data_IF_784966980685
#
_entry.id   IF_784966980685
#
_cell.length_a   1.000
_cell.length_b   1.000
_cell.length_c   1.000
_cell.angle_alpha   90.00
_cell.angle_beta   90.00
_cell.angle_gamma   90.00
#
_symmetry.space_group_name_H-M   'P 1'
#
loop_
_entity.id
_entity.type
_entity.pdbx_description
1 polymer ?
#
# COMPACT_ATOMS: atom_id res chain seq x y z
N UNK A 1 3.44 -0.87 16.74
CA UNK A 1 3.78 -1.36 15.87
C UNK A 1 2.40 -1.74 14.84
N UNK A 2 1.74 -2.61 14.68
CA UNK A 2 0.94 -3.20 14.26
C UNK A 2 0.13 -2.34 13.61
N UNK A 3 -0.54 -1.27 14.43
CA UNK A 3 -1.53 -0.27 13.98
C UNK A 3 -0.16 0.87 12.96
N UNK A 4 0.79 1.07 12.70
CA UNK A 4 1.51 1.55 12.22
C UNK A 4 1.80 1.13 10.29
N UNK A 5 1.55 -0.25 10.66
CA UNK A 5 2.27 -1.13 9.19
C UNK A 5 0.87 -1.21 8.63
N UNK A 6 -0.53 -1.48 9.18
CA UNK A 6 -1.65 -1.64 8.41
C UNK A 6 -2.58 0.14 8.29
N UNK A 7 -1.73 1.13 9.09
CA UNK A 7 -2.09 2.28 8.77
C UNK A 7 -1.34 2.76 7.20
N UNK A 8 -0.39 2.47 7.25
CA UNK A 8 0.10 2.77 6.04
C UNK A 8 0.17 1.95 4.62
N UNK A 9 -0.24 0.22 5.17
CA UNK A 9 -0.39 -0.28 4.14
C UNK A 9 -1.95 0.09 3.28
N UNK A 10 -2.88 0.24 3.92
CA UNK A 10 -4.08 0.52 4.00
C UNK A 10 -4.30 1.79 3.02
N UNK A 11 -3.48 2.81 3.51
CA UNK A 11 -3.79 3.79 2.88
C UNK A 11 -2.74 3.87 1.44
N UNK A 12 -1.72 3.24 1.41
CA UNK A 12 -1.44 2.98 -0.35
C UNK A 12 -2.11 2.25 -0.97
N UNK A 13 -2.86 1.40 -0.62
CA UNK A 13 -3.87 0.73 -1.38
C UNK A 13 -5.10 1.71 -2.25
N UNK A 14 -5.29 2.77 -1.24
CA UNK A 14 -5.79 3.65 -1.75
C UNK A 14 -5.99 4.65 -2.49
N UNK A 15 -4.64 5.16 -2.36
CA UNK A 15 -3.80 6.34 -2.74
C UNK A 15 -3.83 5.61 -4.36
N UNK A 16 -3.07 4.50 -4.25
CA UNK A 16 -2.78 4.09 -5.78
C UNK A 16 -3.64 3.65 -6.31
N UNK A 17 -4.88 2.94 -5.88
CA UNK A 17 -6.06 3.09 -6.45
C UNK A 17 -6.93 4.49 -7.25
N UNK A 18 -6.33 5.14 -6.14
CA UNK A 18 -7.18 6.72 -6.67
C UNK A 18 -6.37 7.12 -8.33
N UNK A 19 -4.93 7.04 -8.01
CA UNK A 19 -3.99 7.53 -8.95
C UNK A 19 -4.40 6.82 -10.51
N UNK A 20 -4.42 5.17 -10.38
CA UNK A 20 -4.86 4.49 -11.18
C UNK A 20 -6.40 5.01 -12.17
N UNK A 21 -7.15 4.98 -10.96
CA UNK A 21 -8.80 5.37 -11.60
C UNK A 21 -8.87 6.76 -11.63
N UNK A 22 -8.65 7.97 -11.23
CA UNK A 22 -8.60 9.70 -11.57
C UNK A 22 -7.18 10.09 -12.44
N UNK A 23 -6.08 9.50 -11.85
CA UNK A 23 -5.14 9.82 -12.82
C UNK A 23 -4.92 9.48 -14.19
N UNK A 24 -4.94 7.81 -14.44
CA UNK A 24 -4.88 7.32 -15.72
C UNK A 24 -6.12 6.56 -16.40
N UNK A 25 -7.59 7.27 -15.59
CA UNK A 25 -8.73 6.64 -15.93
C UNK A 25 -9.03 5.17 -16.38
N UNK A 26 -8.47 4.20 -15.28
CA UNK A 26 -8.44 3.32 -15.29
C UNK A 26 -10.08 2.70 -14.88
N UNK A 27 -11.17 1.58 -14.96
CA UNK A 27 -11.75 0.92 -14.81
C UNK A 27 -11.43 0.90 -12.66
N UNK A 28 -12.52 1.09 -12.11
CA UNK A 28 -12.66 -0.27 -10.96
C UNK A 28 -12.27 -1.54 -11.07
N UNK A 29 -12.10 -2.10 -11.58
CA UNK A 29 -12.22 -3.43 -11.95
C UNK A 29 -10.56 -3.85 -12.66
N UNK A 30 -9.77 -3.04 -13.46
CA UNK A 30 -8.70 -2.69 -14.10
C UNK A 30 -7.84 -2.76 -12.93
N UNK A 31 -8.08 -1.94 -12.08
CA UNK A 31 -7.95 -1.05 -10.63
C UNK A 31 -7.24 -2.33 -10.12
N UNK A 32 -8.03 -2.99 -9.80
CA UNK A 32 -8.39 -4.24 -8.82
C UNK A 32 -7.03 -5.58 -10.00
N UNK A 33 -7.47 -5.55 -10.88
CA UNK A 33 -6.51 -6.56 -11.07
C UNK A 33 -5.17 -6.11 -11.44
N UNK A 34 -4.68 -5.13 -11.07
CA UNK A 34 -3.50 -4.18 -11.03
C UNK A 34 -2.87 -4.83 -9.71
N UNK A 35 -3.91 -4.68 -8.77
CA UNK A 35 -3.16 -5.27 -7.25
C UNK A 35 -3.05 -6.53 -7.39
N UNK A 36 -3.77 -7.63 -8.10
CA UNK A 36 -3.90 -9.21 -8.01
C UNK A 36 -2.23 -9.77 -7.67
N UNK A 37 -1.40 -9.18 -8.91
CA UNK A 37 0.35 -9.68 -8.81
C UNK A 37 0.72 -9.25 -7.05
N UNK A 38 0.22 -8.62 -6.45
CA UNK A 38 0.55 -8.16 -5.17
C UNK A 38 0.23 -8.68 -4.03
N UNK A 39 -0.80 -9.35 -4.34
CA UNK A 39 -1.50 -10.86 -3.75
C UNK A 39 -0.89 -11.77 -3.61
N UNK A 40 -0.46 -12.60 -5.01
CA UNK A 40 0.28 -13.42 -4.99
C UNK A 40 1.57 -13.52 -4.67
N UNK A 41 2.44 -12.43 -4.44
CA UNK A 41 3.67 -11.91 -3.93
C UNK A 41 3.53 -12.18 -2.41
N UNK A 42 2.22 -11.83 -1.72
CA UNK A 42 2.25 -11.56 -0.40
C UNK A 42 1.80 -13.34 -0.06
N UNK A 43 1.07 -13.85 -1.12
CA UNK A 43 0.95 -15.18 -0.45
C UNK A 43 2.29 -16.17 -0.53
N UNK A 44 2.77 -15.89 -1.42
CA UNK A 44 4.56 -17.08 -1.60
C UNK A 44 5.03 -16.48 -0.60
N UNK A 45 5.02 -15.34 -0.06
CA UNK A 45 5.88 -15.13 1.10
C UNK A 45 5.31 -15.48 2.55
N UNK A 46 4.58 -15.58 2.59
CA UNK A 46 3.52 -16.22 3.95
C UNK A 46 3.85 -17.79 4.15
N UNK A 47 3.95 -18.55 2.75
CA UNK A 47 3.91 -19.69 2.78
C UNK A 47 5.52 -20.20 3.22
N UNK A 48 6.35 -19.18 2.35
CA UNK A 48 8.14 -19.17 2.70
C UNK A 48 8.50 -18.59 4.19
N UNK A 49 7.58 -17.59 4.91
CA UNK A 49 8.21 -17.03 5.95
C UNK A 49 9.10 -18.03 7.26
N UNK A 50 8.00 -19.51 7.53
CA UNK A 50 8.80 -19.77 8.40
C UNK A 50 10.13 -20.68 8.27
N UNK A 51 10.40 -20.96 6.70
CA UNK A 51 11.82 -20.85 6.18
C UNK A 51 12.69 -20.50 6.52
N UNK A 52 12.27 -18.99 6.42
CA UNK A 52 13.30 -18.02 5.91
C UNK A 52 13.92 -17.39 7.90
N UNK A 53 12.59 -17.22 8.47
CA UNK A 53 12.57 -17.22 9.96
C UNK A 53 13.32 -18.07 10.48
N UNK A 54 13.32 -19.78 10.32
CA UNK A 54 13.97 -20.79 10.64
C UNK A 54 15.73 -20.42 9.96
N UNK A 55 15.93 -19.63 9.26
CA UNK A 55 17.01 -19.28 8.70
C UNK A 55 18.17 -18.31 9.17
N UNK A 56 17.44 -17.32 9.34
CA UNK A 56 17.96 -16.21 9.49
C UNK A 56 17.35 -15.39 10.70
N UNK A 57 16.36 -16.13 11.46
CA UNK A 57 16.06 -15.32 12.38
C UNK A 57 15.21 -13.91 12.34
N UNK A 58 15.83 -13.34 13.68
CA UNK A 58 14.76 -11.95 13.75
C UNK A 58 15.79 -11.05 12.42
N UNK A 59 16.52 -11.10 11.86
CA UNK A 59 16.85 -10.33 10.70
C UNK A 59 16.09 -10.79 9.45
N UNK A 60 15.42 -11.47 9.26
CA UNK A 60 14.76 -12.26 8.11
C UNK A 60 13.49 -10.94 8.16
N UNK A 61 13.12 -10.63 9.19
CA UNK A 61 11.87 -9.61 9.49
C UNK A 61 12.74 -8.25 8.99
N UNK A 62 14.07 -7.85 9.23
CA UNK A 62 15.10 -6.19 8.67
C UNK A 62 14.68 -6.54 7.24
N UNK A 63 14.92 -7.29 6.55
CA UNK A 63 15.48 -7.86 5.34
C UNK A 63 14.26 -8.16 4.77
N UNK A 64 12.66 -7.94 5.26
CA UNK A 64 11.39 -8.22 4.92
C UNK A 64 11.09 -6.38 4.75
N UNK A 65 11.67 -5.95 6.02
CA UNK A 65 11.28 -4.55 5.89
C UNK A 65 12.15 -3.57 4.77
N UNK A 66 13.46 -3.73 4.42
CA UNK A 66 14.17 -3.06 3.54
C UNK A 66 13.22 -3.55 2.26
N UNK A 67 13.48 -4.63 1.79
CA UNK A 67 12.87 -5.54 0.88
C UNK A 67 11.37 -4.37 0.25
N UNK A 68 10.35 -4.39 1.52
CA UNK A 68 9.02 -3.93 1.18
C UNK A 68 9.47 -2.25 1.10
N UNK A 69 10.39 -1.07 1.95
CA UNK A 69 11.01 -0.35 1.55
C UNK A 69 11.38 0.25 0.26
N UNK A 70 12.34 -0.97 -0.23
CA UNK A 70 12.87 -0.49 -2.06
C UNK A 70 11.81 -0.84 -2.90
N UNK A 71 11.05 -1.95 -2.47
CA UNK A 71 9.82 -1.61 -3.51
C UNK A 71 8.86 -0.85 -3.35
N UNK A 72 8.50 -0.40 -2.80
CA UNK A 72 8.07 1.39 -2.50
C UNK A 72 8.16 2.26 -3.24
N UNK A 73 9.65 2.24 -2.89
CA UNK A 73 10.46 3.61 -3.54
C UNK A 73 10.42 3.01 -5.32
N UNK A 74 10.88 1.94 -5.51
CA UNK A 74 10.99 1.93 -6.89
C UNK A 74 10.04 1.98 -7.21
N UNK A 75 8.32 1.69 -6.98
CA UNK A 75 7.15 1.72 -7.82
C UNK A 75 6.66 3.14 -7.69
N UNK A 76 6.76 4.04 -6.88
CA UNK A 76 7.36 5.26 -7.13
C UNK A 76 7.66 5.81 -8.43
N UNK A 77 9.12 5.54 -7.72
CA UNK A 77 10.46 6.18 -9.18
C UNK A 77 9.86 5.51 -10.77
N UNK A 78 9.01 4.50 -10.23
CA UNK A 78 8.34 3.45 -12.02
C UNK A 78 6.90 4.73 -12.37
N UNK A 79 6.65 5.06 -11.75
CA UNK A 79 5.14 5.39 -11.64
C UNK A 79 5.13 7.18 -12.20
N UNK A 80 6.88 7.44 -11.45
CA UNK A 80 6.86 9.45 -11.69
C UNK A 80 7.77 9.42 -13.02
N UNK A 81 8.16 8.28 -13.52
CA UNK A 81 9.50 8.43 -14.72
C UNK A 81 9.15 8.07 -15.97
N UNK A 82 7.89 7.08 -16.03
CA UNK A 82 7.26 6.07 -17.43
C UNK A 82 5.89 6.56 -17.48
N UNK A 83 5.47 6.51 -18.66
CA UNK A 83 3.68 6.51 -18.50
C UNK A 83 3.48 4.35 -18.80
N UNK A 84 2.64 4.45 -17.47
CA UNK A 84 2.01 3.09 -17.21
C UNK A 84 1.48 2.18 -17.92
N UNK A 85 0.96 2.76 -19.08
CA UNK A 85 0.55 1.80 -20.32
C UNK A 85 2.06 1.19 -20.59
N UNK A 86 3.26 2.12 -21.02
CA UNK A 86 4.19 1.79 -21.62
C UNK A 86 5.04 0.27 -21.02
N UNK A 87 4.73 -0.17 -19.36
CA UNK A 87 5.79 -0.53 -18.74
C UNK A 87 5.02 -1.22 -17.24
N UNK A 88 3.82 -1.81 -18.34
CA UNK A 88 2.68 -2.76 -17.31
C UNK A 88 3.72 -4.20 -16.46
N UNK A 89 4.82 -4.73 -17.42
CA UNK A 89 5.19 -5.37 -16.93
C UNK A 89 6.22 -5.28 -15.63
N UNK A 90 6.94 -4.04 -15.70
CA UNK A 90 7.52 -3.83 -14.95
C UNK A 90 7.13 -3.17 -13.35
N UNK A 91 5.78 -2.79 -13.27
CA UNK A 91 5.43 -2.73 -12.28
C UNK A 91 4.47 -3.67 -11.64
N UNK A 92 4.14 -4.50 -12.73
CA UNK A 92 3.55 -5.89 -11.80
C UNK A 92 4.69 -6.80 -11.17
N UNK A 93 5.78 -6.65 -11.40
CA UNK A 93 7.03 -7.04 -10.80
C UNK A 93 7.45 -6.55 -9.45
N UNK A 94 7.67 -5.29 -9.44
CA UNK A 94 7.51 -4.63 -8.65
C UNK A 94 6.31 -4.86 -7.43
N UNK A 95 5.20 -5.10 -7.97
CA UNK A 95 4.19 -5.40 -7.15
C UNK A 95 3.83 -6.56 -6.45
N UNK A 96 4.76 -7.59 -7.39
CA UNK A 96 4.91 -9.04 -6.77
C UNK A 96 6.04 -8.49 -5.71
N UNK A 97 6.61 -7.90 -5.62
CA UNK A 97 8.03 -7.69 -4.67
C UNK A 97 7.90 -7.25 -3.29
N UNK A 98 6.63 -5.97 -3.64
CA UNK A 98 6.11 -5.38 -2.24
C UNK A 98 4.83 -6.31 -1.85
N UNK A 99 4.35 -7.04 -2.36
CA UNK A 99 2.97 -7.74 -1.93
C UNK A 99 3.83 -8.88 -0.97
N UNK A 100 5.28 -9.43 -1.69
CA UNK A 100 6.16 -10.19 -1.15
C UNK A 100 6.85 -9.70 0.51
N UNK A 101 7.59 -7.93 0.23
CA UNK A 101 8.26 -7.84 1.31
C UNK A 101 7.11 -7.57 2.02
N UNK A 102 6.09 -7.27 2.08
CA UNK A 102 4.60 -7.30 2.88
C UNK A 102 4.53 -8.01 3.76
N UNK A 103 4.07 -9.32 2.96
CA UNK A 103 3.89 -10.67 3.94
C UNK A 103 5.09 -11.29 4.79
N UNK A 104 5.81 -10.69 4.76
CA UNK A 104 7.50 -11.35 5.66
C UNK A 104 7.38 -10.52 6.37
N UNK A 105 6.96 -9.04 6.35
CA UNK A 105 7.22 -8.48 7.86
C UNK A 105 5.77 -8.52 8.62
N UNK A 106 4.69 -8.90 8.08
CA UNK A 106 3.58 -9.58 9.15
C UNK A 106 3.44 -10.73 9.23
N UNK A 107 3.98 -11.60 8.54
CA UNK A 107 3.65 -13.09 9.11
C UNK A 107 4.66 -13.40 10.55
N UNK A 108 6.01 -13.38 10.15
CA UNK A 108 6.53 -13.22 11.70
C UNK A 108 6.27 -12.44 12.83
N UNK A 109 5.85 -10.98 12.65
CA UNK A 109 5.48 -10.22 13.50
C UNK A 109 4.00 -10.66 14.12
N UNK A 110 3.19 -11.01 13.76
CA UNK A 110 1.90 -11.72 14.21
C UNK A 110 2.83 -13.58 15.09
N UNK A 111 3.43 -13.97 14.19
CA UNK A 111 4.03 -15.19 15.30
C UNK A 111 4.90 -14.98 16.41
N UNK A 112 5.68 -13.96 16.19
CA UNK A 112 5.93 -13.19 17.53
C UNK A 112 5.08 -13.30 19.21
N UNK A 113 4.20 -12.23 17.87
CA UNK A 113 3.37 -11.85 19.23
C UNK A 113 2.70 -12.93 20.12
N UNK A 114 2.00 -13.77 18.87
CA UNK A 114 1.07 -14.88 19.40
C UNK A 114 2.28 -15.97 20.47
N UNK A 115 3.13 -15.86 20.02
CA UNK A 115 4.25 -16.79 20.96
C UNK A 115 4.28 -16.85 22.14
N UNK A 116 4.41 -14.87 22.70
CA UNK A 116 4.21 -15.45 24.16
C UNK A 116 3.13 -15.19 24.87
N UNK A 117 2.10 -15.18 23.92
CA UNK A 117 0.88 -15.72 24.68
C UNK A 117 0.44 -17.11 24.66
N UNK A 118 -0.18 -17.48 26.31
CA UNK A 118 -0.49 -18.93 26.53
C UNK A 118 -1.68 -19.57 25.38
N UNK A 119 -1.34 -20.43 24.73
CA UNK A 119 -2.34 -21.05 23.76
C UNK A 119 -3.89 -21.10 24.36
N UNK A 120 -4.42 -21.04 25.40
CA UNK A 120 -5.58 -20.74 25.76
C UNK A 120 -6.20 -19.23 25.81
N UNK A 121 -5.16 -18.70 25.04
CA UNK A 121 -5.45 -16.90 25.32
C UNK A 121 -5.50 -16.84 23.47
N UNK A 122 -4.37 -17.43 22.75
CA UNK A 122 -4.45 -17.46 21.59
C UNK A 122 -5.17 -17.11 20.71
N UNK A 123 -6.57 -16.98 20.84
CA UNK A 123 -7.86 -16.83 19.85
C UNK A 123 -8.51 -15.25 20.46
N UNK A 124 -7.85 -15.23 21.69
CA UNK A 124 -8.61 -13.56 22.53
C UNK A 124 -7.32 -12.60 21.63
N UNK A 125 -6.09 -13.09 21.69
CA UNK A 125 -5.08 -12.23 21.38
C UNK A 125 -5.40 -11.93 19.73
N UNK A 126 -6.18 -12.91 19.02
CA UNK A 126 -5.72 -12.62 17.43
C UNK A 126 -7.16 -11.90 17.14
N UNK A 127 -8.26 -11.78 17.91
CA UNK A 127 -8.95 -10.71 18.13
C UNK A 127 -8.29 -9.13 18.06
N UNK A 128 -7.77 -9.31 19.57
CA UNK A 128 -7.35 -7.47 19.61
C UNK A 128 -6.47 -7.48 18.79
N UNK A 129 -5.53 -8.56 17.88
CA UNK A 129 -4.93 -7.95 17.15
C UNK A 129 -5.59 -7.47 16.05
N UNK A 130 -6.40 -8.38 15.47
CA UNK A 130 -7.27 -7.61 14.30
C UNK A 130 -7.98 -6.55 14.44
N UNK A 131 -8.46 -6.17 15.84
CA UNK A 131 -9.26 -5.16 15.66
C UNK A 131 -8.25 -3.98 15.63
N UNK A 132 -7.16 -3.87 16.68
CA UNK A 132 -5.83 -3.27 16.05
C UNK A 132 -5.46 -2.72 14.38
N UNK A 133 -5.61 -3.89 13.97
CA UNK A 133 -5.13 -3.88 12.23
C UNK A 133 -6.28 -3.15 11.63
N UNK A 134 -7.69 -2.98 12.05
CA UNK A 134 -8.64 -2.64 11.59
C UNK A 134 -8.62 -0.85 12.11
N UNK A 135 -8.50 -0.58 12.97
CA UNK A 135 -8.17 0.76 13.34
C UNK A 135 -7.12 1.34 12.55
N UNK A 136 -5.97 0.84 12.93
CA UNK A 136 -4.99 1.25 12.15
C UNK A 136 -5.52 1.59 10.29
N UNK A 137 -5.53 0.50 9.66
CA UNK A 137 -5.82 0.82 8.58
C UNK A 137 -7.36 1.79 8.20
N UNK A 138 -8.56 2.01 9.09
CA UNK A 138 -9.28 3.06 9.06
C UNK A 138 -8.87 4.49 9.06
N UNK A 139 -7.56 4.27 10.30
CA UNK A 139 -6.90 5.76 10.59
C UNK A 139 -6.09 6.48 9.49
N UNK A 140 -5.39 5.22 9.00
CA UNK A 140 -4.52 5.72 7.27
C UNK A 140 -5.68 6.47 6.14
N UNK A 141 -6.13 5.30 5.99
CA UNK A 141 -7.33 5.92 5.06
C UNK A 141 -7.81 7.06 5.30
N UNK A 142 -8.50 7.40 6.48
CA UNK A 142 -8.90 8.88 6.40
C UNK A 142 -8.44 9.68 6.64
N UNK A 143 -6.71 9.56 7.39
CA UNK A 143 -6.03 10.65 6.98
C UNK A 143 -5.46 10.87 5.49
N UNK A 144 -5.02 10.02 4.48
CA UNK A 144 -4.42 9.68 3.41
C UNK A 144 -5.65 10.52 2.54
N UNK A 145 -7.19 10.28 2.70
CA UNK A 145 -8.25 10.45 1.82
C UNK A 145 -8.40 11.66 2.09
N UNK A 146 -8.42 12.04 3.25
CA UNK A 146 -8.85 13.73 3.42
C UNK A 146 -7.48 14.26 2.68
N UNK A 147 -6.44 14.29 3.09
CA UNK A 147 -5.00 15.01 2.13
C UNK A 147 -5.35 14.81 0.68
N UNK A 148 -5.52 13.57 0.18
CA UNK A 148 -5.68 13.39 -1.46
C UNK A 148 -6.84 14.38 -2.04
N UNK A 149 -8.19 14.44 -1.29
CA UNK A 149 -9.44 15.37 -1.26
C UNK A 149 -9.27 16.44 -1.89
N UNK A 150 -8.31 16.98 -0.82
CA UNK A 150 -7.54 18.39 -0.66
C UNK A 150 -7.22 19.31 -1.60
N UNK A 151 -5.68 17.99 -1.55
CA UNK A 151 -4.85 18.12 -3.03
C UNK A 151 -5.91 18.60 -4.34
N UNK A 152 -6.88 17.49 -4.67
CA UNK A 152 -7.74 17.54 -5.84
C UNK A 152 -8.36 18.59 -5.73
N UNK A 153 -8.95 18.92 -5.08
CA UNK A 153 -10.22 19.99 -4.76
C UNK A 153 -9.41 21.78 -5.14
N UNK A 154 -7.78 21.41 -4.56
CA UNK A 154 -6.71 23.05 -4.87
C UNK A 154 -6.84 23.06 -6.20
N UNK A 155 -6.47 21.75 -6.65
CA UNK A 155 -6.23 21.75 -8.16
C UNK A 155 -7.29 21.77 -9.36
N UNK A 156 -8.15 22.26 -8.90
CA UNK A 156 -9.76 22.59 -9.56
C UNK A 156 -9.83 23.26 -9.55
N UNK A 157 -9.53 23.83 -7.97
CA UNK A 157 -9.87 25.88 -8.13
C UNK A 157 -8.69 26.03 -8.40
N UNK A 158 -7.77 26.23 -9.07
CA UNK A 158 -6.61 26.09 -9.73
C UNK A 158 -7.03 26.73 -11.29
N UNK A 159 -7.36 25.41 -11.93
CA UNK A 159 -7.77 25.28 -13.14
C UNK A 159 -9.05 26.26 -13.49
N UNK A 160 -10.08 26.43 -12.48
CA UNK A 160 -11.59 27.65 -12.50
C UNK A 160 -10.94 28.93 -12.48
N UNK A 161 -10.34 29.18 -11.66
CA UNK A 161 -9.21 30.68 -11.80
C UNK A 161 -9.14 30.98 -13.20
N UNK A 162 -8.14 29.85 -13.73
CA UNK A 162 -7.37 30.05 -14.63
C UNK A 162 -8.58 30.54 -15.85
N UNK A 163 -8.85 29.43 -15.92
CA UNK A 163 -9.96 29.65 -17.17
C UNK A 163 -10.86 30.48 -17.10
N UNK A 164 -11.31 31.22 -15.89
CA UNK A 164 -12.05 32.36 -15.51
C UNK A 164 -11.38 33.49 -15.81
N UNK A 165 -10.06 33.64 -15.63
CA UNK A 165 -9.09 34.79 -16.24
C UNK A 165 -8.65 34.84 -17.64
N UNK A 166 -8.57 33.76 -17.80
CA UNK A 166 -8.49 33.15 -19.76
C UNK A 166 -9.61 34.43 -20.33
N UNK A 167 -11.17 33.57 -19.81
CA UNK A 167 -12.03 33.81 -20.50
C UNK A 167 -12.28 35.41 -20.19
N UNK A 168 -12.23 36.35 -19.44
CA UNK A 168 -12.24 37.45 -19.10
C UNK A 168 -11.51 38.21 -19.95
N UNK A 169 -9.89 37.63 -20.07
CA UNK A 169 -9.25 38.96 -21.27
C UNK A 169 -9.17 38.57 -22.52
N UNK A 170 -10.36 37.77 -23.30
CA UNK A 170 -10.60 37.37 -24.57
C UNK A 170 -11.90 38.14 -24.61
N UNK A 171 -12.36 38.67 -23.48
CA UNK A 171 -13.91 39.24 -23.58
C UNK A 171 -13.36 41.58 -23.59
N UNK A 172 -12.19 41.88 -23.82
CA UNK A 172 -11.92 43.10 -24.37
C UNK A 172 -10.92 42.95 -25.56
#
# INVERSE_FOLDING_TARGET
MVLFVYSTASSFFLVFALFLQNGLGFTPLDSGLIFAPASVGFVLSSLNASYWVKRFGSQAIVMGALLYSVSFIALIFAVATFPVATNLLLIVLILILLGYGQGFVMTPLLNIVLAFIHVRFSGMAAGIIATLQQIGAALGVAIVSVLVQWQLNNTDALSFITFYLLKKLHRK
#
